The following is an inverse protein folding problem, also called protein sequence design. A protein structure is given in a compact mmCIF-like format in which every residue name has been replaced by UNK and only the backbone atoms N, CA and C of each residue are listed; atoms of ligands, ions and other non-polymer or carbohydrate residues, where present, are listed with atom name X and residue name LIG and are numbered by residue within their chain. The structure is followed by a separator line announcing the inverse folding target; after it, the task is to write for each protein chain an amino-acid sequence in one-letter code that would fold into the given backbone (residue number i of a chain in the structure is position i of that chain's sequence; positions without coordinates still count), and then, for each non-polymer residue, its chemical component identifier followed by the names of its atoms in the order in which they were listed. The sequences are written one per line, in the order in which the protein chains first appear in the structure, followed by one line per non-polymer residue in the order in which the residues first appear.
data_IF_829399545622
#
_entry.id   IF_829399545622
#
_cell.length_a   1.000
_cell.length_b   1.000
_cell.length_c   1.000
_cell.angle_alpha   90.00
_cell.angle_beta   90.00
_cell.angle_gamma   90.00
#
_symmetry.space_group_name_H-M   'P 1'
#
loop_
_entity.id
_entity.type
_entity.pdbx_description
1 polymer ?
#
# COMPACT_ATOMS: atom_id res chain seq x y z
N UNK A 1 18.64 -5.34 -8.95
CA UNK A 1 17.22 -5.45 -8.67
C UNK A 1 16.64 -4.72 -9.78
N UNK A 2 16.33 -5.01 -11.56
CA UNK A 2 15.48 -4.89 -12.15
C UNK A 2 14.20 -4.70 -11.91
N UNK A 3 13.67 -5.41 -11.07
CA UNK A 3 12.07 -5.89 -11.48
C UNK A 3 11.61 -4.66 -10.29
N UNK A 4 12.03 -4.22 -9.20
CA UNK A 4 11.56 -3.83 -8.65
C UNK A 4 11.50 -1.90 -9.09
N UNK A 5 12.28 -1.61 -9.88
CA UNK A 5 12.43 -0.08 -11.15
C UNK A 5 11.39 -0.29 -12.11
N UNK A 6 10.72 -1.49 -12.21
CA UNK A 6 9.74 -1.83 -13.32
C UNK A 6 8.40 -1.43 -12.66
N UNK A 7 8.12 -2.05 -11.29
CA UNK A 7 7.23 -2.11 -10.52
C UNK A 7 6.77 -0.11 -10.55
N UNK A 8 8.11 0.26 -10.27
CA UNK A 8 7.33 2.05 -10.19
C UNK A 8 7.20 2.31 -11.73
N UNK A 9 7.72 2.42 -12.26
CA UNK A 9 7.30 2.87 -13.66
C UNK A 9 6.15 1.83 -13.84
N UNK A 10 5.80 1.04 -13.63
CA UNK A 10 3.91 0.65 -13.71
C UNK A 10 3.45 1.48 -13.00
N UNK A 11 3.82 1.82 -12.07
CA UNK A 11 2.86 2.67 -11.38
C UNK A 11 2.21 4.11 -11.67
N UNK A 12 0.96 3.80 -11.79
CA UNK A 12 -0.02 5.32 -12.08
C UNK A 12 1.01 6.87 -12.26
N UNK A 13 0.85 7.32 -13.11
CA UNK A 13 1.74 8.70 -12.96
C UNK A 13 0.41 9.59 -12.76
N UNK A 14 0.78 10.12 -10.92
CA UNK A 14 -0.49 11.09 -10.55
C UNK A 14 -0.47 12.42 -11.58
N UNK A 15 -1.46 12.71 -12.07
CA UNK A 15 -1.65 14.16 -13.01
C UNK A 15 -1.11 15.47 -12.48
N UNK A 16 -0.31 15.40 -11.08
CA UNK A 16 0.69 16.45 -10.51
C UNK A 16 2.42 16.15 -10.87
N UNK A 17 2.63 14.81 -11.30
CA UNK A 17 3.83 14.91 -12.10
C UNK A 17 3.95 15.03 -13.31
N UNK A 18 5.07 15.53 -14.24
CA UNK A 18 4.86 15.59 -15.50
C UNK A 18 5.97 14.47 -15.95
N UNK A 19 6.88 13.61 -15.11
CA UNK A 19 7.32 12.48 -15.38
C UNK A 19 7.41 11.76 -14.63
N UNK A 20 7.86 10.52 -14.53
CA UNK A 20 8.31 9.30 -13.27
C UNK A 20 9.37 9.83 -12.05
N UNK A 21 10.54 10.72 -12.71
CA UNK A 21 11.51 11.15 -12.55
C UNK A 21 11.34 11.69 -11.23
N UNK A 22 10.51 12.85 -11.72
CA UNK A 22 9.83 13.75 -10.84
C UNK A 22 9.27 13.16 -9.48
N UNK A 23 8.22 12.25 -9.66
CA UNK A 23 7.49 11.50 -9.28
C UNK A 23 7.99 10.81 -7.86
N UNK A 24 9.07 10.21 -8.83
CA UNK A 24 10.55 9.94 -7.80
C UNK A 24 11.01 10.27 -6.92
N UNK A 25 11.85 11.73 -7.57
CA UNK A 25 12.07 12.63 -6.15
C UNK A 25 11.13 13.08 -5.02
N UNK A 26 9.49 13.10 -5.51
CA UNK A 26 8.91 13.87 -4.67
C UNK A 26 8.47 12.58 -3.72
N UNK A 27 8.54 11.15 -4.66
CA UNK A 27 8.29 10.14 -3.54
C UNK A 27 9.59 9.92 -2.59
N UNK A 28 10.89 10.34 -2.96
CA UNK A 28 11.68 10.20 -1.71
C UNK A 28 11.95 11.23 -0.87
N UNK A 29 11.57 12.10 -1.00
CA UNK A 29 10.90 13.61 -0.13
C UNK A 29 10.31 13.10 0.83
N UNK A 30 8.94 12.44 0.37
CA UNK A 30 7.74 12.14 1.07
C UNK A 30 8.24 11.03 2.07
N UNK A 31 9.24 10.04 1.70
CA UNK A 31 9.23 8.99 2.56
C UNK A 31 10.46 9.50 3.64
N UNK A 32 11.52 10.44 3.56
CA UNK A 32 12.51 11.44 4.23
C UNK A 32 11.48 11.62 4.96
N UNK A 33 10.64 13.06 4.76
CA UNK A 33 9.44 13.49 5.91
C UNK A 33 9.13 12.55 6.65
N UNK A 34 8.54 10.97 6.09
CA UNK A 34 7.77 10.75 7.02
C UNK A 34 8.83 9.66 8.08
N UNK A 35 10.37 9.69 7.66
CA UNK A 35 11.28 8.87 8.90
C UNK A 35 11.09 10.11 9.57
N UNK A 36 11.29 11.74 9.74
CA UNK A 36 11.62 12.88 10.35
C UNK A 36 10.13 12.20 11.24
N UNK A 37 8.96 12.69 10.65
CA UNK A 37 7.98 12.25 11.54
C UNK A 37 7.77 11.46 12.94
N UNK A 38 8.51 10.33 11.96
CA UNK A 38 8.66 8.78 13.42
C UNK A 38 9.57 9.12 14.14
N UNK A 39 11.05 9.80 13.94
CA UNK A 39 11.72 10.14 14.92
C UNK A 39 11.34 11.38 15.58
N UNK A 40 10.50 12.17 15.53
CA UNK A 40 9.77 13.26 16.18
C UNK A 40 8.29 12.48 17.29
N UNK A 41 8.01 11.43 16.85
CA UNK A 41 7.20 10.65 17.81
C UNK A 41 7.72 9.35 18.49
N UNK A 42 8.78 9.37 18.70
CA UNK A 42 9.24 7.85 19.19
C UNK A 42 8.79 7.83 20.62
N UNK A 43 8.09 9.13 21.03
CA UNK A 43 7.89 8.50 22.70
C UNK A 43 6.16 8.12 22.69
N UNK A 44 5.53 8.33 21.29
CA UNK A 44 4.23 8.06 21.10
C UNK A 44 4.15 7.23 20.03
N UNK A 45 4.66 6.48 19.24
CA UNK A 45 4.69 5.82 18.67
C UNK A 45 3.18 5.43 17.69
N UNK A 46 2.07 5.36 19.06
CA UNK A 46 0.62 4.78 18.30
C UNK A 46 0.17 6.54 17.89
N UNK A 47 0.57 7.23 18.06
CA UNK A 47 0.01 9.05 17.52
C UNK A 47 0.51 9.03 15.62
N UNK A 48 1.99 8.05 15.11
CA UNK A 48 1.97 7.71 14.03
C UNK A 48 1.52 6.70 13.31
N UNK A 49 1.18 5.71 13.82
CA UNK A 49 0.46 4.43 13.14
C UNK A 49 -0.75 4.89 12.45
N UNK A 50 -1.68 5.88 12.28
CA UNK A 50 -2.87 5.65 11.32
C UNK A 50 -2.44 6.14 10.21
N UNK A 51 -1.41 6.91 10.00
CA UNK A 51 -0.11 7.46 9.12
C UNK A 51 0.37 6.49 8.47
N UNK A 52 1.16 5.75 8.71
CA UNK A 52 2.01 4.69 8.57
C UNK A 52 0.86 3.53 7.88
N UNK A 53 -0.05 3.50 8.43
CA UNK A 53 -1.14 2.39 7.82
C UNK A 53 -1.86 3.23 6.40
N UNK A 54 -2.35 4.61 6.90
CA UNK A 54 -2.63 5.03 5.59
C UNK A 54 -1.78 5.21 4.37
N UNK A 55 -0.32 5.29 4.77
CA UNK A 55 0.49 4.82 3.22
C UNK A 55 0.41 3.47 2.80
N UNK A 56 0.21 2.37 3.55
CA UNK A 56 -0.23 0.91 3.52
C UNK A 56 -1.43 0.60 2.43
N UNK A 57 -2.56 1.63 2.99
CA UNK A 57 -3.83 1.49 2.46
C UNK A 57 -3.50 2.24 0.98
N UNK A 58 -2.90 3.53 0.93
CA UNK A 58 -2.76 4.01 -0.63
C UNK A 58 -2.42 3.42 -1.59
N UNK A 59 -0.76 2.72 -1.69
CA UNK A 59 -0.26 1.76 -2.03
C UNK A 59 -0.71 0.69 -2.30
N UNK A 60 -1.87 0.42 -1.30
CA UNK A 60 -2.50 -1.15 -2.07
C UNK A 60 -3.36 -0.40 -3.58
N UNK A 61 -4.11 0.54 -3.37
CA UNK A 61 -5.20 1.02 -4.08
C UNK A 61 -4.43 1.04 -5.39
N UNK A 62 -3.09 2.17 -5.29
CA UNK A 62 -2.69 2.41 -6.76
C UNK A 62 -2.16 1.04 -7.38
N UNK A 63 -1.47 0.62 -6.69
CA UNK A 63 -1.13 -0.91 -7.03
C UNK A 63 -1.90 -1.68 -7.07
N UNK A 64 -3.11 -2.12 -7.09
CA UNK A 64 -4.08 -2.99 -6.56
C UNK A 64 -3.97 -4.10 -6.28
N UNK A 65 -2.79 -4.08 -5.01
CA UNK A 65 -3.11 -4.88 -4.08
C UNK A 65 -1.54 -5.65 -4.92
N UNK A 66 -0.77 -5.53 -5.59
CA UNK A 66 0.38 -6.44 -6.16
C UNK A 66 1.11 -5.99 -5.63
N UNK A 67 1.59 -5.20 -4.65
CA UNK A 67 2.94 -4.96 -3.72
C UNK A 67 2.65 -6.50 -2.88
N UNK A 68 3.96 -7.22 -2.96
CA UNK A 68 4.10 -8.88 -2.11
C UNK A 68 4.67 -7.72 -0.62
N UNK A 69 4.42 -8.52 0.06
CA UNK A 69 5.07 -8.57 1.82
C UNK A 69 7.01 -8.82 1.43
N UNK A 70 7.07 -9.48 0.12
CA UNK A 70 8.80 -9.66 0.19
C UNK A 70 9.03 -8.40 -0.36
N UNK A 71 8.58 -7.57 -1.34
CA UNK A 71 8.94 -6.13 -1.15
C UNK A 71 9.06 -5.36 0.14
N UNK A 72 8.09 -5.17 0.77
CA UNK A 72 8.50 -4.21 1.66
C UNK A 72 9.19 -4.81 2.75
N UNK A 73 9.80 -5.70 3.05
CA UNK A 73 10.70 -6.04 3.31
C UNK A 73 11.71 -6.04 2.80
N UNK A 74 12.01 -5.73 1.47
CA UNK A 74 13.06 -5.42 0.72
C UNK A 74 13.87 -3.99 0.87
N UNK A 75 12.23 -3.13 1.27
CA UNK A 75 12.25 -1.87 1.35
C UNK A 75 12.89 -1.79 2.78
N UNK A 76 12.41 -2.53 4.08
CA UNK A 76 13.04 -2.01 5.04
C UNK A 76 14.90 -2.54 4.98
N UNK A 77 15.22 -3.60 4.97
CA UNK A 77 16.47 -3.87 4.40
C UNK A 77 17.37 -2.70 3.67
N UNK A 78 16.65 -2.05 2.59
CA UNK A 78 17.23 -0.97 1.66
C UNK A 78 17.27 0.23 2.80
N UNK A 79 16.38 0.26 3.20
CA UNK A 79 16.31 1.29 4.46
C UNK A 79 17.47 1.43 5.98
N UNK A 80 17.89 0.41 6.43
CA UNK A 80 18.45 0.07 7.30
C UNK A 80 19.82 -0.31 6.82
N UNK A 81 20.52 -0.42 6.06
CA UNK A 81 21.65 -0.73 5.01
C UNK A 81 21.88 1.14 4.57
N UNK A 82 20.77 1.31 4.25
CA UNK A 82 21.14 3.22 3.99
C UNK A 82 21.08 4.03 5.50
N UNK A 83 20.75 3.79 6.56
CA UNK A 83 21.00 4.14 7.63
C UNK A 83 22.66 3.80 8.53
N UNK A 84 23.19 2.99 7.80
CA UNK A 84 24.52 2.38 7.62
C UNK A 84 25.38 3.16 6.91
N UNK A 85 25.19 3.83 5.81
CA UNK A 85 25.74 4.21 5.54
C UNK A 85 25.61 6.12 5.83
N UNK A 86 25.02 6.46 6.12
CA UNK A 86 24.21 7.94 5.82
C UNK A 86 25.17 8.69 7.20
N UNK A 87 24.99 8.07 8.33
CA UNK A 87 25.32 8.36 9.94
C UNK A 87 26.99 8.77 9.85
N UNK A 88 27.18 9.65 10.58
CA UNK A 88 28.52 9.68 11.75
C UNK A 88 28.98 8.52 11.63
N UNK A 89 30.18 8.12 11.15
CA UNK A 89 30.89 7.31 11.56
C UNK A 89 31.40 6.66 13.35
N UNK A 90 31.48 7.74 14.04
CA UNK A 90 30.90 8.13 15.08
C UNK A 90 29.69 7.58 15.90
N UNK A 91 28.55 8.00 15.04
CA UNK A 91 27.66 7.21 15.60
C UNK A 91 26.95 6.21 15.08
N UNK A 92 27.71 4.92 14.54
CA UNK A 92 27.66 3.50 14.15
C UNK A 92 28.28 2.50 15.52
N UNK A 93 27.73 3.21 16.42
CA UNK A 93 27.47 1.82 17.58
C UNK A 93 26.61 0.88 16.88
N UNK A 94 26.99 -0.28 18.02
CA UNK A 94 25.49 -1.37 17.74
C UNK A 94 24.23 -0.82 17.90
N UNK A 95 24.52 0.02 19.20
CA UNK A 95 23.19 0.84 20.04
C UNK A 95 22.50 1.25 18.67
N UNK A 96 23.19 2.51 18.18
CA UNK A 96 22.26 3.00 17.21
C UNK A 96 22.18 1.89 16.09
N UNK A 97 22.69 1.53 15.96
CA UNK A 97 22.24 0.50 14.15
C UNK A 97 20.97 -0.13 14.80
N UNK A 98 21.05 -0.77 16.29
CA UNK A 98 19.59 -1.32 16.59
C UNK A 98 18.92 -0.60 16.77
N UNK A 99 18.79 0.69 17.33
CA UNK A 99 17.44 1.26 17.08
C UNK A 99 17.00 1.92 15.62
N UNK A 100 18.01 2.00 15.00
CA UNK A 100 17.53 2.38 13.44
C UNK A 100 16.66 1.10 13.10
N UNK A 101 16.72 0.03 13.32
CA UNK A 101 16.71 -1.30 12.55
C UNK A 101 15.16 -1.52 13.51
N UNK A 102 14.80 -1.10 14.69
CA UNK A 102 13.94 -1.18 15.24
C UNK A 102 12.69 0.19 14.64
N UNK A 103 13.16 1.23 14.33
CA UNK A 103 12.45 2.56 13.84
C UNK A 103 11.81 1.75 12.36
N UNK A 104 12.74 1.12 11.05
CA UNK A 104 12.23 1.13 9.64
C UNK A 104 11.45 -0.27 10.27
N UNK A 105 11.42 -0.96 11.19
CA UNK A 105 10.77 -2.39 10.82
C UNK A 105 9.77 -1.66 12.06
N UNK A 106 9.35 -0.52 13.08
CA UNK A 106 7.90 -0.54 12.89
C UNK A 106 7.33 0.12 12.07
N UNK A 107 8.30 1.17 11.17
CA UNK A 107 7.65 2.05 10.00
C UNK A 107 6.97 0.71 9.30
N UNK A 108 7.88 -0.09 8.46
CA UNK A 108 7.50 -1.09 7.66
C UNK A 108 6.29 -1.87 8.23
N UNK A 109 6.46 -2.37 9.22
CA UNK A 109 5.23 -3.24 9.69
C UNK A 109 3.71 -2.65 9.70
N UNK A 110 4.01 -1.29 10.08
CA UNK A 110 3.07 -0.60 10.12
C UNK A 110 1.97 -0.11 8.46
N UNK A 111 3.28 0.21 8.00
CA UNK A 111 2.92 0.18 6.40
C UNK A 111 2.40 -0.98 5.63
N UNK A 112 2.90 -2.16 6.21
CA UNK A 112 1.86 -3.49 5.73
C UNK A 112 0.86 -3.98 6.16
N UNK A 113 0.60 -3.35 7.39
CA UNK A 113 -0.82 -3.93 8.10
C UNK A 113 -1.64 -2.74 7.38
N UNK A 114 -1.52 -1.41 7.00
CA UNK A 114 -2.46 -0.75 6.13
C UNK A 114 -2.67 -1.54 4.84
N UNK A 115 -1.67 -1.91 3.99
CA UNK A 115 -1.26 -2.21 2.68
C UNK A 115 -2.28 -3.80 2.79
N UNK A 116 -2.55 -4.55 3.86
CA UNK A 116 -2.81 -6.18 3.55
C UNK A 116 -4.29 -5.73 4.20
N UNK A 117 -4.80 -4.90 5.39
CA UNK A 117 -6.52 -3.91 5.75
C UNK A 117 -6.54 -4.30 4.06
N UNK A 118 -6.47 -3.09 3.45
CA UNK A 118 -6.80 -2.40 2.24
C UNK A 118 -7.12 -3.45 1.19
N UNK A 119 -5.98 -4.40 0.87
CA UNK A 119 -5.94 -5.20 -0.05
C UNK A 119 -7.14 -6.54 0.58
N UNK A 120 -7.52 -6.61 2.11
CA UNK A 120 -8.39 -7.52 1.97
C UNK A 120 -10.06 -6.86 1.56
N UNK A 121 -9.97 -5.33 2.04
CA UNK A 121 -11.15 -4.79 1.86
C UNK A 121 -11.87 -4.69 0.54
N UNK A 122 -10.44 -4.61 -0.52
CA UNK A 122 -10.47 -4.31 -2.19
C UNK A 122 -10.78 -5.79 -2.63
N UNK A 123 -10.75 -7.06 -2.37
CA UNK A 123 -11.07 -7.93 -2.39
C UNK A 123 -12.56 -8.32 -2.00
N UNK A 124 -12.72 -8.11 -0.64
CA UNK A 124 -14.38 -8.00 -0.25
C UNK A 124 -15.30 -7.80 -0.79
N UNK A 125 -15.09 -6.51 -1.50
CA UNK A 125 -15.81 -5.40 -2.00
C UNK A 125 -15.55 -6.33 -3.70
N UNK A 126 -15.11 -6.56 -4.40
CA UNK A 126 -14.96 -7.55 -5.63
C UNK A 126 -15.86 -8.38 -5.47
N UNK A 127 -15.68 -9.08 -4.39
CA UNK A 127 -16.71 -10.58 -3.93
C UNK A 127 -18.22 -10.02 -4.42
N UNK A 128 -18.56 -9.35 -3.24
CA UNK A 128 -19.65 -8.56 -2.78
C UNK A 128 -20.37 -7.82 -4.43
N UNK A 129 -19.36 -7.01 -5.09
CA UNK A 129 -20.13 -6.81 -6.53
C UNK A 129 -20.62 -8.26 -7.28
N UNK A 130 -19.42 -8.74 -7.63
CA UNK A 130 -20.03 -9.95 -8.18
C UNK A 130 -21.23 -10.64 -7.80
N UNK A 131 -21.36 -10.91 -6.76
CA UNK A 131 -22.58 -11.75 -6.00
C UNK A 131 -23.95 -10.22 -6.28
N UNK A 132 -23.84 -9.16 -5.99
CA UNK A 132 -24.82 -8.15 -6.46
C UNK A 132 -25.04 -8.51 -8.44
N UNK A 133 -24.42 -7.93 -8.89
CA UNK A 133 -24.26 -8.74 -10.50
C UNK A 133 -24.46 -9.89 -10.75
N UNK A 134 -24.42 -10.90 -10.10
CA UNK A 134 -24.92 -12.10 -10.20
C UNK A 134 -26.92 -12.39 -9.88
N UNK A 135 -27.04 -11.70 -8.54
CA UNK A 135 -28.63 -11.62 -8.40
C UNK A 135 -29.22 -11.06 -8.92
N UNK A 136 -28.83 -9.54 -9.56
CA UNK A 136 -29.28 -8.66 -10.62
C UNK A 136 -29.45 -9.59 -11.94
N UNK A 137 -28.66 -10.59 -12.28
CA UNK A 137 -28.62 -11.31 -13.34
C UNK A 137 -30.09 -12.07 -13.54
N UNK A 138 -30.12 -13.07 -12.20
CA UNK A 138 -30.97 -13.95 -11.75
C UNK A 138 -32.39 -13.36 -11.94
N UNK A 139 -32.87 -12.32 -11.61
CA UNK A 139 -33.71 -11.33 -10.99
C UNK A 139 -34.58 -10.90 -12.87
N UNK A 140 -33.88 -10.50 -13.49
CA UNK A 140 -34.18 -10.37 -14.62
C UNK A 140 -34.51 -11.38 -15.56
N UNK A 141 -33.10 -12.49 -15.49
CA UNK A 141 -33.60 -13.76 -16.03
C UNK A 141 -35.48 -14.03 -15.65
N UNK A 142 -35.52 -14.46 -14.07
CA UNK A 142 -36.89 -14.43 -14.25
C UNK A 142 -38.17 -13.65 -14.36
N UNK A 143 -38.04 -12.40 -14.74
CA UNK A 143 -38.77 -11.54 -14.75
C UNK A 143 -39.14 -11.85 -16.00
N UNK A 144 -38.07 -12.00 -17.12
CA UNK A 144 -38.60 -12.52 -18.37
C UNK A 144 -39.28 -14.06 -18.42
N UNK A 145 -38.71 -14.96 -17.90
CA UNK A 145 -39.78 -15.81 -18.17
C UNK A 145 -40.78 -15.74 -17.32
N UNK A 146 -41.37 -15.00 -16.36
CA UNK A 146 -42.87 -14.73 -16.16
C UNK A 146 -43.36 -13.81 -16.80
N UNK A 147 -43.10 -13.34 -17.76
CA UNK A 147 -43.61 -12.77 -18.81
C UNK A 147 -44.11 -13.41 -19.75
N UNK A 148 -43.20 -13.90 -20.43
CA UNK A 148 -43.01 -15.19 -21.52
C UNK A 148 -44.37 -16.32 -21.10
N UNK A 149 -44.43 -17.16 -20.01
CA UNK A 149 -45.18 -17.71 -19.11
C UNK A 149 -46.70 -16.62 -19.56
N UNK A 150 -46.54 -15.17 -18.67
CA UNK A 150 -47.97 -14.69 -18.74
C UNK A 150 -48.57 -14.20 -20.46
N UNK A 151 -47.57 -14.50 -21.15
CA UNK A 151 -48.13 -14.04 -23.03
C UNK A 151 -48.18 -14.88 -23.31
N UNK A 152 -48.36 -16.77 -23.10
CA UNK A 152 -48.50 -17.91 -23.68
C UNK A 152 -49.75 -18.26 -23.02
N UNK A 153 -50.15 -17.56 -21.90
CA UNK A 153 -51.44 -17.82 -21.71
C UNK A 153 -52.89 -17.06 -22.03
N UNK A 154 -52.78 -16.20 -22.88
CA UNK A 154 -54.03 -15.64 -23.34
C UNK A 154 -53.70 -15.57 -24.94
#
# INVERSE_FOLDING_TARGET
MPKVKDQFRRCPLPRSFPNHDSFAKAHSKAMADLVDHVVENLDNLEAISPELERVGRVHAQIMRGELSSKLWNTVAETFIDCTLEWGDKRCRSETVRKAWALIIAFMVERIKTGHLEQRKHMLTMRTTIAALERTELKNAAAAVAAAATAAASK
#
